data_IF_871429414828
#
_entry.id   IF_871429414828
#
_cell.length_a   1.000
_cell.length_b   1.000
_cell.length_c   1.000
_cell.angle_alpha   90.00
_cell.angle_beta   90.00
_cell.angle_gamma   90.00
#
_symmetry.space_group_name_H-M   'P 1'
#
loop_
_entity.id
_entity.type
_entity.pdbx_description
1 polymer ?
#
# COMPACT_ATOMS: atom_id res chain seq x y z
N UNK A 1 19.67 -10.56 -14.51
CA UNK A 1 17.95 -10.01 -15.48
C UNK A 1 18.28 -8.54 -15.32
N UNK A 2 17.56 -7.58 -16.84
CA UNK A 2 17.64 -6.53 -17.06
C UNK A 2 16.73 -5.40 -16.55
N UNK A 3 16.50 -5.03 -16.19
CA UNK A 3 16.08 -4.18 -15.06
C UNK A 3 16.26 -2.41 -15.98
N UNK A 4 15.32 -1.51 -15.69
CA UNK A 4 15.52 -0.13 -16.20
C UNK A 4 15.75 0.93 -14.98
N UNK A 5 16.90 2.06 -15.15
CA UNK A 5 17.34 2.78 -14.43
C UNK A 5 15.87 3.40 -13.80
N UNK A 6 15.10 3.62 -12.82
CA UNK A 6 14.17 5.03 -11.90
C UNK A 6 14.35 6.42 -12.54
N UNK A 7 16.16 6.67 -12.68
CA UNK A 7 16.40 8.01 -13.53
C UNK A 7 16.69 8.22 -14.43
N UNK A 8 17.02 7.87 -15.13
CA UNK A 8 17.76 8.12 -16.81
C UNK A 8 17.11 7.45 -17.55
N UNK A 9 16.37 5.99 -16.90
CA UNK A 9 15.43 5.06 -17.77
C UNK A 9 16.23 4.06 -18.49
N UNK A 10 17.36 4.16 -18.50
CA UNK A 10 18.54 3.35 -19.18
C UNK A 10 18.45 1.74 -18.95
N UNK A 11 18.65 0.99 -19.80
CA UNK A 11 18.42 -0.68 -18.99
C UNK A 11 19.82 -1.03 -18.57
N UNK A 12 20.12 -1.84 -17.64
CA UNK A 12 20.84 -2.48 -17.03
C UNK A 12 21.01 -4.55 -16.67
N UNK A 13 22.12 -4.82 -16.41
CA UNK A 13 21.79 -5.93 -15.98
C UNK A 13 22.01 -6.17 -14.50
N UNK A 14 21.39 -6.94 -13.66
CA UNK A 14 21.66 -7.22 -12.39
C UNK A 14 21.98 -8.29 -12.51
N UNK A 15 22.93 -8.64 -11.16
CA UNK A 15 22.84 -10.12 -11.46
C UNK A 15 21.80 -10.89 -10.01
N UNK A 16 20.49 -10.24 -9.35
CA UNK A 16 19.35 -10.72 -8.78
C UNK A 16 18.77 -9.49 -7.90
N UNK A 17 18.05 -9.79 -6.60
CA UNK A 17 17.44 -8.84 -5.99
C UNK A 17 18.38 -8.25 -5.21
N UNK A 18 17.78 -7.15 -4.37
CA UNK A 18 18.70 -5.60 -4.23
C UNK A 18 18.98 -4.52 -4.99
N UNK A 19 20.23 -3.75 -4.27
CA UNK A 19 20.55 -2.35 -4.30
C UNK A 19 21.73 -2.59 -5.81
N UNK A 20 21.20 -1.70 -6.69
CA UNK A 20 22.16 -1.72 -7.47
C UNK A 20 22.36 -0.89 -8.25
N UNK A 21 23.47 -0.09 -8.21
CA UNK A 21 24.22 1.15 -9.00
C UNK A 21 24.28 1.22 -10.46
N UNK A 22 23.17 2.06 -11.01
CA UNK A 22 23.06 2.66 -12.43
C UNK A 22 24.33 2.99 -13.02
N UNK A 23 25.06 1.76 -14.25
CA UNK A 23 26.17 2.01 -14.79
C UNK A 23 26.52 3.53 -15.17
N UNK A 24 25.32 3.99 -15.97
CA UNK A 24 25.22 5.33 -16.61
C UNK A 24 24.79 6.74 -16.00
N UNK A 25 23.99 6.44 -14.82
CA UNK A 25 23.81 8.20 -14.15
C UNK A 25 24.18 7.98 -12.66
N UNK A 26 24.92 6.68 -12.03
CA UNK A 26 25.09 6.62 -10.87
C UNK A 26 24.07 6.20 -9.61
N UNK A 27 22.76 6.21 -10.21
CA UNK A 27 21.69 6.19 -9.28
C UNK A 27 21.54 4.91 -8.56
N UNK A 28 21.33 4.56 -7.37
CA UNK A 28 20.64 3.55 -6.76
C UNK A 28 19.11 3.48 -7.22
N UNK A 29 19.33 1.61 -7.68
CA UNK A 29 17.69 1.17 -7.93
C UNK A 29 18.02 -0.01 -7.12
N UNK A 30 16.37 -0.30 -6.37
CA UNK A 30 16.05 -1.44 -5.35
C UNK A 30 15.75 -2.50 -6.67
N UNK A 31 15.80 -3.51 -6.26
CA UNK A 31 14.87 -4.52 -7.70
C UNK A 31 14.43 -5.99 -6.48
N UNK A 32 13.43 -5.66 -6.68
CA UNK A 32 12.80 -6.80 -5.67
C UNK A 32 12.53 -8.56 -6.37
N UNK A 33 12.91 -9.20 -5.85
CA UNK A 33 12.44 -10.57 -5.78
C UNK A 33 11.10 -11.08 -7.08
N UNK A 34 11.41 -11.09 -7.69
CA UNK A 34 9.79 -11.17 -8.78
C UNK A 34 8.96 -12.38 -7.99
N UNK A 35 7.84 -12.84 -7.89
CA UNK A 35 7.06 -13.73 -7.32
C UNK A 35 6.92 -14.97 -8.27
N UNK A 36 7.35 -16.19 -8.00
CA UNK A 36 7.51 -17.16 -8.41
C UNK A 36 6.54 -17.88 -8.98
N UNK A 37 5.97 -17.80 -10.28
CA UNK A 37 4.56 -17.74 -10.80
C UNK A 37 4.63 -19.19 -10.95
N UNK A 38 3.62 -19.71 -10.17
CA UNK A 38 3.53 -21.01 -10.06
C UNK A 38 2.77 -21.50 -11.91
N UNK A 39 2.50 -22.59 -12.34
CA UNK A 39 2.45 -23.05 -13.31
C UNK A 39 0.88 -22.10 -13.65
N UNK A 40 0.84 -22.04 -15.21
CA UNK A 40 -0.52 -21.27 -16.01
C UNK A 40 -1.48 -22.70 -15.82
N UNK A 41 -2.30 -23.33 -14.80
CA UNK A 41 -3.49 -23.87 -15.24
C UNK A 41 -4.68 -22.67 -15.53
N UNK A 42 -5.07 -23.37 -16.00
CA UNK A 42 -6.25 -22.63 -16.48
C UNK A 42 -7.49 -23.39 -15.90
N UNK A 43 -7.46 -22.97 -14.38
CA UNK A 43 -8.69 -22.53 -13.70
C UNK A 43 -8.73 -21.24 -13.50
N UNK A 44 -9.58 -20.60 -13.50
CA UNK A 44 -10.08 -19.30 -13.21
C UNK A 44 -10.34 -19.52 -11.42
N UNK A 45 -9.12 -19.77 -10.66
CA UNK A 45 -9.49 -19.62 -9.52
C UNK A 45 -9.78 -17.84 -9.26
N UNK A 46 -11.58 -18.03 -9.29
CA UNK A 46 -11.96 -16.95 -8.12
C UNK A 46 -10.88 -16.91 -7.35
N UNK A 47 -10.32 -15.65 -7.52
CA UNK A 47 -9.80 -15.50 -6.28
C UNK A 47 -10.49 -14.82 -5.55
N UNK A 48 -11.27 -15.70 -4.37
CA UNK A 48 -12.24 -15.32 -3.11
C UNK A 48 -11.80 -14.28 -3.49
N UNK A 49 -12.72 -13.25 -3.44
CA UNK A 49 -12.93 -11.72 -3.45
C UNK A 49 -12.35 -11.84 -1.78
N UNK A 50 -11.51 -10.88 -1.00
CA UNK A 50 -11.62 -11.23 0.31
C UNK A 50 -12.97 -10.54 0.54
N UNK A 51 -14.17 -11.74 1.15
CA UNK A 51 -15.22 -11.62 1.16
C UNK A 51 -15.62 -10.27 1.47
N UNK A 52 -16.28 -9.73 0.49
CA UNK A 52 -16.66 -8.18 0.31
C UNK A 52 -16.46 -7.38 1.55
N UNK A 53 -15.65 -6.85 2.68
CA UNK A 53 -15.28 -6.76 4.30
C UNK A 53 -15.60 -5.48 3.75
N UNK A 54 -16.58 -4.63 4.09
CA UNK A 54 -16.92 -3.30 4.01
C UNK A 54 -15.96 -2.24 3.29
N UNK A 55 -16.20 -2.17 1.90
CA UNK A 55 -15.17 -1.50 1.05
C UNK A 55 -15.64 0.18 2.81
N UNK A 56 -14.61 0.47 3.70
CA UNK A 56 -14.32 1.07 4.57
C UNK A 56 -14.48 2.59 3.96
N UNK A 57 -15.25 3.11 3.62
CA UNK A 57 -15.73 5.00 3.28
C UNK A 57 -14.41 5.27 3.92
N UNK A 58 -13.40 6.08 2.82
CA UNK A 58 -12.41 6.79 3.85
C UNK A 58 -13.07 7.99 4.35
N UNK A 59 -13.14 7.75 5.78
CA UNK A 59 -13.23 8.84 6.69
C UNK A 59 -12.53 10.09 6.25
N UNK A 60 -13.44 11.37 6.17
CA UNK A 60 -12.54 12.05 6.03
C UNK A 60 -12.79 12.95 7.79
N UNK A 61 -11.27 13.31 8.26
CA UNK A 61 -11.42 13.58 9.34
C UNK A 61 -10.33 15.26 9.40
N UNK A 62 -10.71 16.13 10.58
CA UNK A 62 -9.98 17.02 10.82
C UNK A 62 -9.14 16.95 11.85
N UNK A 63 -8.30 17.32 11.66
CA UNK A 63 -7.04 17.16 12.98
C UNK A 63 -7.10 18.64 14.24
N UNK A 64 -7.94 18.20 15.23
CA UNK A 64 -8.32 18.72 16.19
C UNK A 64 -7.39 20.10 16.69
N UNK A 65 -5.61 19.72 16.25
CA UNK A 65 -4.26 20.78 16.25
C UNK A 65 -4.12 21.57 15.55
N UNK A 66 -4.48 21.41 14.03
CA UNK A 66 -4.03 22.38 12.94
C UNK A 66 -4.93 22.56 12.08
N UNK A 67 -5.99 21.60 12.51
CA UNK A 67 -7.04 22.24 11.31
C UNK A 67 -7.23 21.58 9.91
N UNK A 68 -6.16 21.17 9.59
CA UNK A 68 -5.67 19.96 8.34
C UNK A 68 -6.86 18.27 8.40
N UNK A 69 -7.54 18.48 7.42
CA UNK A 69 -8.41 17.62 6.54
C UNK A 69 -7.52 16.48 6.00
N UNK A 70 -7.75 15.24 6.26
CA UNK A 70 -7.05 13.91 5.81
C UNK A 70 -8.05 12.68 5.78
N UNK A 71 -7.91 11.44 4.72
CA UNK A 71 -8.96 10.64 5.00
C UNK A 71 -7.83 9.69 5.55
N UNK A 72 -8.68 8.86 6.30
CA UNK A 72 -8.10 7.67 7.29
C UNK A 72 -8.93 6.47 6.96
N UNK A 73 -8.53 5.58 6.82
CA UNK A 73 -9.23 4.20 7.04
C UNK A 73 -9.84 3.67 8.07
N UNK A 74 -10.13 2.33 8.56
CA UNK A 74 -10.75 1.68 9.99
C UNK A 74 -9.36 1.72 10.54
N UNK A 75 -9.44 2.95 11.71
CA UNK A 75 -7.98 2.68 12.28
C UNK A 75 -8.82 3.35 13.75
N UNK A 76 -8.01 3.22 14.42
CA UNK A 76 -8.31 4.02 15.82
C UNK A 76 -7.72 5.01 16.43
N UNK A 77 -6.31 5.02 15.75
CA UNK A 77 -6.01 5.94 15.56
C UNK A 77 -4.99 6.45 14.66
N UNK A 78 -4.99 7.51 14.38
CA UNK A 78 -4.00 8.03 12.96
C UNK A 78 -3.06 9.56 13.31
N UNK A 79 -2.04 9.19 12.92
CA UNK A 79 -1.11 10.37 12.99
C UNK A 79 -1.70 11.52 11.86
N UNK A 80 -1.49 12.67 12.45
CA UNK A 80 -1.63 13.61 11.10
C UNK A 80 -0.76 14.05 10.54
N UNK A 81 -0.90 14.05 9.26
CA UNK A 81 -0.16 14.17 8.26
C UNK A 81 0.97 15.35 7.92
N UNK A 82 -0.07 16.61 8.77
CA UNK A 82 0.59 17.57 9.12
C UNK A 82 1.16 18.08 10.23
N UNK A 83 1.24 17.68 11.24
CA UNK A 83 1.60 18.55 12.69
C UNK A 83 2.07 17.11 13.35
N UNK A 84 1.93 15.64 12.90
CA UNK A 84 2.27 14.19 13.57
C UNK A 84 1.35 13.90 14.90
N UNK A 85 0.47 14.91 15.37
CA UNK A 85 -0.27 14.68 16.40
C UNK A 85 -1.27 13.31 16.14
N UNK A 86 -1.62 12.62 17.23
CA UNK A 86 -2.46 11.15 17.40
C UNK A 86 -4.06 11.69 16.99
N UNK A 87 -4.50 11.60 16.00
CA UNK A 87 -6.07 11.80 16.19
C UNK A 87 -6.66 10.40 16.75
N UNK A 88 -7.57 10.53 17.91
CA UNK A 88 -7.97 9.11 18.15
C UNK A 88 -9.28 9.36 17.36
N UNK A 89 -10.04 8.34 16.91
CA UNK A 89 -10.80 8.10 15.77
C UNK A 89 -11.72 6.66 17.28
N UNK A 90 -13.32 7.06 17.60
CA UNK A 90 -13.78 6.57 18.04
C UNK A 90 -14.60 5.32 16.95
N UNK A 91 -14.36 4.39 16.94
CA UNK A 91 -15.54 3.35 16.10
C UNK A 91 -16.23 2.94 17.01
N UNK A 92 -17.27 3.61 16.82
CA UNK A 92 -18.82 3.01 17.46
C UNK A 92 -19.38 2.54 16.36
N UNK A 93 -18.23 0.78 16.42
CA UNK A 93 -19.36 -0.32 15.55
C UNK A 93 -20.46 -0.21 16.68
N UNK A 94 -21.81 0.68 15.91
CA UNK A 94 -23.10 0.16 16.09
C UNK A 94 -23.11 -1.29 15.87
N UNK A 95 -22.96 -2.47 16.41
CA UNK A 95 -23.66 -3.54 16.61
C UNK A 95 -25.34 -3.55 16.22
N UNK A 96 -25.51 -3.45 15.16
CA UNK A 96 -26.81 -3.82 14.62
C UNK A 96 -26.97 -5.48 14.30
N UNK A 97 -27.29 -6.04 15.33
CA UNK A 97 -27.75 -7.58 15.25
C UNK A 97 -29.04 -8.25 14.03
N UNK A 98 -28.09 -9.26 13.35
CA UNK A 98 -28.78 -10.17 12.69
C UNK A 98 -30.55 -10.42 13.16
N UNK A 99 -31.39 -9.98 12.73
CA UNK A 99 -32.67 -10.79 13.46
C UNK A 99 -32.76 -11.54 12.29
N UNK A 100 -32.93 -13.14 12.57
CA UNK A 100 -33.22 -14.08 12.19
C UNK A 100 -33.98 -14.60 10.72
#
# INVERSE_FOLDING_TARGET
MKVRCGRCREPFDVGGPGRHACPMCGSMNAVGEAPVSAPPNAEAVERAAPAAGESAVPTRIDCPDCEFSFFVGDVAVAPCPNCRTDVVLRSEAEEAEPDV
#
